data_IF_396474450921
#
_entry.id   IF_396474450921
#
_cell.length_a   1.000
_cell.length_b   1.000
_cell.length_c   1.000
_cell.angle_alpha   90.00
_cell.angle_beta   90.00
_cell.angle_gamma   90.00
#
_symmetry.space_group_name_H-M   'P 1'
#
loop_
_entity.id
_entity.type
_entity.pdbx_description
1 polymer ?
#
# COMPACT_ATOMS: atom_id res chain seq x y z
N UNK A 1 10.73 7.95 0.75
CA UNK A 1 10.97 6.53 0.07
C UNK A 1 10.19 5.67 0.99
N UNK A 2 9.18 5.43 0.79
CA UNK A 2 8.44 4.01 1.87
C UNK A 2 9.39 3.03 1.91
N UNK A 3 9.79 2.59 3.04
CA UNK A 3 10.84 1.46 3.74
C UNK A 3 10.17 0.54 3.21
N UNK A 4 10.89 -0.82 2.74
CA UNK A 4 10.54 -2.02 2.54
C UNK A 4 9.39 -2.82 3.87
N UNK A 5 9.73 -2.01 4.93
CA UNK A 5 9.38 -2.65 5.94
C UNK A 5 7.47 -2.71 6.48
N UNK A 6 7.07 -1.03 5.62
CA UNK A 6 6.21 -0.59 5.60
C UNK A 6 4.65 -0.85 4.55
N UNK A 7 5.27 -1.90 3.43
CA UNK A 7 4.97 -2.52 2.23
C UNK A 7 4.83 -3.56 2.49
N UNK A 8 5.56 -4.30 3.47
CA UNK A 8 5.64 -6.01 3.87
C UNK A 8 4.66 -6.62 5.10
N UNK A 9 4.24 -7.40 4.69
CA UNK A 9 3.71 -8.26 5.84
C UNK A 9 4.14 -8.89 5.99
N UNK A 10 4.39 -9.68 7.44
CA UNK A 10 4.85 -10.40 8.69
C UNK A 10 5.20 -11.87 7.89
N UNK A 11 5.58 -12.60 7.59
CA UNK A 11 5.61 -14.04 6.86
C UNK A 11 4.89 -15.09 8.00
N UNK A 12 5.00 -14.74 9.48
CA UNK A 12 4.67 -15.19 10.75
C UNK A 12 3.65 -15.23 10.32
N UNK A 13 2.02 -15.94 9.91
CA UNK A 13 0.44 -15.82 10.21
C UNK A 13 0.31 -15.16 11.91
N UNK A 14 0.97 -15.83 13.07
CA UNK A 14 0.72 -15.92 13.89
C UNK A 14 0.66 -13.92 14.28
N UNK A 15 1.71 -13.33 13.93
CA UNK A 15 1.76 -12.03 13.91
C UNK A 15 0.77 -10.94 12.91
N UNK A 16 0.02 -11.76 12.47
CA UNK A 16 -0.80 -11.15 11.24
C UNK A 16 -1.82 -10.51 11.96
N UNK A 17 -1.99 -9.08 11.91
CA UNK A 17 -3.20 -8.39 12.21
C UNK A 17 -3.68 -7.26 11.07
N UNK A 18 -5.13 -7.34 10.89
CA UNK A 18 -5.30 -6.14 10.10
C UNK A 18 -5.18 -4.56 10.58
N UNK A 19 -4.99 -4.68 11.58
CA UNK A 19 -4.64 -3.19 11.88
C UNK A 19 -3.05 -2.48 11.32
N UNK A 20 -2.46 -3.77 10.64
CA UNK A 20 -1.19 -3.63 10.09
C UNK A 20 -1.42 -3.66 8.31
N UNK A 21 -2.28 -3.43 7.93
CA UNK A 21 -2.65 -3.19 6.49
C UNK A 21 -3.04 -1.75 6.07
N UNK A 22 -2.39 -1.51 5.01
CA UNK A 22 -3.19 -0.13 4.36
C UNK A 22 -3.96 -0.51 4.04
N UNK A 23 -5.32 -0.36 4.11
CA UNK A 23 -6.95 0.08 3.45
C UNK A 23 -7.01 0.73 2.04
N UNK A 24 -7.78 -0.28 1.33
CA UNK A 24 -8.28 0.73 -0.15
C UNK A 24 -9.28 1.80 0.26
N UNK A 25 -9.87 1.99 1.21
CA UNK A 25 -10.97 3.42 1.70
C UNK A 25 -10.05 4.56 2.30
N UNK A 26 -8.53 4.77 2.63
CA UNK A 26 -8.16 5.46 3.24
C UNK A 26 -7.52 6.15 1.88
N UNK A 27 -7.25 5.61 0.30
CA UNK A 27 -6.59 6.13 -0.97
C UNK A 27 -7.39 6.94 -0.72
N UNK A 28 -6.91 8.57 -1.23
CA UNK A 28 -7.40 9.54 -1.96
C UNK A 28 -6.76 9.88 -3.03
N UNK A 29 -6.85 10.35 -4.08
CA UNK A 29 -6.57 10.30 -5.63
C UNK A 29 -7.21 12.20 -5.35
N UNK A 30 -6.56 13.04 -5.94
CA UNK A 30 -6.35 14.36 -5.90
C UNK A 30 -5.63 15.12 -7.28
N UNK A 31 -6.31 15.48 -8.41
CA UNK A 31 -5.70 15.93 -9.53
C UNK A 31 -4.38 15.20 -9.46
N UNK A 32 -3.29 15.24 -9.54
CA UNK A 32 -1.81 15.32 -10.04
C UNK A 32 -1.04 14.19 -8.96
N UNK A 33 -1.96 13.87 -7.66
CA UNK A 33 -1.32 13.46 -6.42
C UNK A 33 -2.26 12.67 -5.63
N UNK A 34 -1.73 11.27 -4.95
CA UNK A 34 -2.33 10.57 -4.17
C UNK A 34 -1.95 10.43 -2.92
N UNK A 35 -2.52 10.25 -1.99
CA UNK A 35 -2.02 10.22 -0.75
C UNK A 35 -3.09 8.48 -0.05
N UNK A 36 -2.17 7.70 0.99
CA UNK A 36 -2.64 6.71 1.37
C UNK A 36 -2.28 6.94 3.14
N UNK A 37 -2.77 6.08 4.01
CA UNK A 37 -2.95 6.26 5.70
C UNK A 37 -2.25 4.90 5.78
N UNK A 38 -0.93 4.54 6.29
CA UNK A 38 -0.06 3.53 6.71
C UNK A 38 -0.68 3.24 8.02
N UNK A 39 -0.98 1.88 8.28
CA UNK A 39 -1.16 1.35 9.76
C UNK A 39 0.00 1.48 10.80
N UNK A 40 -0.35 2.16 11.97
CA UNK A 40 0.53 2.04 12.74
C UNK A 40 1.51 1.18 13.22
N UNK A 41 2.60 1.82 13.95
CA UNK A 41 3.82 1.26 14.53
C UNK A 41 3.74 1.29 16.19
N UNK A 42 3.77 0.28 16.71
CA UNK A 42 3.65 -0.14 18.23
C UNK A 42 4.09 0.76 19.26
N UNK A 43 5.10 1.98 18.51
CA UNK A 43 6.29 2.56 19.41
C UNK A 43 5.60 3.97 19.31
N UNK A 44 4.68 4.05 18.43
CA UNK A 44 3.96 5.58 18.62
C UNK A 44 3.05 5.82 19.60
N UNK A 45 3.38 6.75 20.37
CA UNK A 45 2.88 7.27 21.81
C UNK A 45 1.33 8.02 21.70
N UNK A 46 1.37 8.70 20.29
CA UNK A 46 0.51 9.97 19.96
C UNK A 46 -0.49 9.32 19.33
N UNK A 47 -0.86 8.06 18.66
CA UNK A 47 -1.92 7.32 17.81
C UNK A 47 -1.92 8.26 15.95
N UNK A 48 -0.94 8.98 16.26
CA UNK A 48 -1.06 9.75 14.39
C UNK A 48 -0.78 9.07 13.63
N UNK A 49 -1.73 9.44 12.53
CA UNK A 49 -2.21 8.33 11.20
C UNK A 49 -1.06 8.97 10.36
N UNK A 50 0.34 8.27 9.84
CA UNK A 50 1.11 8.53 9.06
C UNK A 50 0.45 8.04 7.86
N UNK A 51 0.48 9.60 7.41
CA UNK A 51 0.15 9.73 5.81
C UNK A 51 1.16 9.51 4.87
N UNK A 52 1.05 8.53 3.81
CA UNK A 52 1.88 8.71 2.70
C UNK A 52 1.19 9.72 1.49
N UNK A 53 1.86 10.56 1.02
CA UNK A 53 1.46 11.47 -0.13
C UNK A 53 2.80 11.32 -1.08
N UNK A 54 2.23 10.95 -2.47
CA UNK A 54 3.04 10.65 -3.39
C UNK A 54 2.30 11.93 -5.12
N UNK A 55 3.10 12.82 -5.63
CA UNK A 55 2.52 13.24 -6.58
C UNK A 55 3.84 13.06 -7.77
N UNK A 56 3.14 13.48 -9.12
CA UNK A 56 3.16 13.58 -10.17
C UNK A 56 3.88 14.74 -10.55
N UNK A 57 5.22 14.77 -10.72
CA UNK A 57 6.11 15.39 -11.36
C UNK A 57 6.03 15.64 -12.33
N UNK A 58 6.20 17.05 -13.00
CA UNK A 58 5.84 17.09 -14.61
C UNK A 58 6.62 16.88 -15.39
N UNK A 59 8.19 16.82 -15.23
CA UNK A 59 9.01 16.01 -15.70
C UNK A 59 9.75 15.29 -15.46
N UNK A 60 8.98 13.86 -14.42
CA UNK A 60 9.35 13.27 -14.36
C UNK A 60 9.03 11.87 -15.33
N UNK A 61 10.14 11.01 -15.54
CA UNK A 61 9.61 9.86 -16.87
C UNK A 61 9.12 8.60 -16.44
N UNK A 62 8.77 8.96 -15.14
CA UNK A 62 7.45 8.13 -14.36
C UNK A 62 6.09 8.57 -13.80
N UNK A 63 5.16 8.22 -14.29
CA UNK A 63 3.55 8.83 -13.44
C UNK A 63 3.51 7.52 -12.72
N UNK A 64 3.36 8.24 -11.58
CA UNK A 64 3.14 7.25 -9.81
C UNK A 64 1.64 7.11 -10.45
N UNK A 65 1.15 8.12 -10.76
CA UNK A 65 -0.76 7.64 -11.02
C UNK A 65 -1.42 6.86 -12.05
N UNK A 66 -0.72 6.88 -13.17
CA UNK A 66 -1.22 5.99 -14.18
C UNK A 66 -0.90 4.67 -13.92
N UNK A 67 0.59 4.37 -13.01
CA UNK A 67 0.66 3.43 -12.58
C UNK A 67 -0.12 2.65 -11.48
N UNK A 68 -0.39 3.60 -10.33
CA UNK A 68 -1.18 3.00 -9.34
C UNK A 68 -3.08 3.12 -10.14
N UNK A 69 -3.64 3.78 -10.69
CA UNK A 69 -4.38 3.41 -11.20
C UNK A 69 -4.50 1.81 -12.60
N UNK A 70 -3.61 1.78 -12.95
CA UNK A 70 -3.91 0.37 -13.73
C UNK A 70 -3.60 -0.79 -12.81
N UNK A 71 -2.72 -0.63 -11.40
CA UNK A 71 -2.32 -1.19 -10.71
C UNK A 71 -4.43 -1.99 -9.95
N UNK A 72 -4.73 -1.16 -9.66
CA UNK A 72 -5.68 -0.67 -8.93
C UNK A 72 -7.17 -1.53 -9.93
N UNK A 73 -7.32 -1.09 -11.45
CA UNK A 73 -7.85 -1.84 -12.09
C UNK A 73 -8.09 -3.57 -12.21
N UNK A 74 -6.63 -3.79 -11.94
CA UNK A 74 -6.24 -4.79 -12.36
C UNK A 74 -6.44 -5.81 -10.83
N UNK A 75 -6.28 -5.34 -9.50
CA UNK A 75 -6.72 -6.17 -8.61
C UNK A 75 -8.05 -5.74 -8.06
N UNK A 76 -8.63 -4.91 -8.63
CA UNK A 76 -10.54 -4.99 -8.27
C UNK A 76 -10.64 -5.84 -9.49
N UNK A 77 -10.57 -6.27 -10.14
CA UNK A 77 -11.18 -7.37 -11.40
C UNK A 77 -11.09 -8.42 -11.01
N UNK A 78 -10.05 -9.08 -10.01
CA UNK A 78 -9.58 -10.47 -9.71
C UNK A 78 -9.95 -10.35 -8.12
N UNK A 79 -10.23 -8.75 -7.44
CA UNK A 79 -10.03 -9.46 -5.92
C UNK A 79 -11.43 -8.00 -5.68
N UNK A 80 -12.43 -7.71 -6.25
CA UNK A 80 -13.40 -7.39 -5.88
C UNK A 80 -13.54 -6.61 -4.06
N UNK A 81 -13.08 -7.53 -3.38
CA UNK A 81 -13.84 -7.59 -2.25
C UNK A 81 -12.70 -7.73 -0.98
N UNK A 82 -11.77 -7.17 -1.20
CA UNK A 82 -10.44 -7.07 -0.74
C UNK A 82 -10.10 -5.97 -0.04
N UNK A 83 -9.85 -5.22 0.85
CA UNK A 83 -10.57 -4.24 1.68
C UNK A 83 -8.80 -3.98 1.48
N UNK A 84 -7.90 -4.18 1.27
CA UNK A 84 -6.38 -4.13 1.55
C UNK A 84 -5.97 -3.43 0.00
N UNK A 85 -5.41 -2.21 0.22
CA UNK A 85 -4.82 -1.46 -0.74
C UNK A 85 -3.46 -2.23 -1.50
N UNK A 86 -2.94 -2.75 -0.92
CA UNK A 86 -1.64 -3.29 -1.75
C UNK A 86 -1.97 -4.94 -2.03
N UNK A 87 -1.79 -5.69 -1.98
CA UNK A 87 -1.94 -7.30 -3.05
C UNK A 87 -1.19 -7.08 -3.94
N UNK A 88 -0.75 -8.65 -3.71
CA UNK A 88 -0.45 -9.84 -4.91
C UNK A 88 -1.07 -10.05 -5.84
N UNK A 89 -0.29 -10.82 -7.00
CA UNK A 89 -1.35 -11.21 -8.04
C UNK A 89 -2.40 -12.11 -7.48
N UNK A 90 -1.86 -12.88 -6.24
CA UNK A 90 -2.28 -14.33 -5.63
C UNK A 90 -3.28 -13.65 -4.26
N UNK A 91 -3.81 -12.39 -4.39
CA UNK A 91 -4.48 -11.79 -3.43
C UNK A 91 -3.96 -11.94 -2.17
N UNK A 92 -2.95 -11.77 -1.73
CA UNK A 92 -2.19 -11.96 -0.68
C UNK A 92 -1.43 -10.35 -0.41
N UNK A 93 -1.32 -9.82 0.87
CA UNK A 93 -0.41 -8.87 0.97
C UNK A 93 0.92 -9.24 0.97
N UNK A 94 2.15 -8.20 0.06
CA UNK A 94 3.17 -8.79 0.04
C UNK A 94 4.23 -9.14 1.18
N UNK A 95 4.70 -9.88 1.16
CA UNK A 95 5.90 -10.37 2.05
C UNK A 95 7.18 -9.97 1.55
N UNK A 96 8.05 -9.86 3.03
CA UNK A 96 9.35 -9.51 2.34
C UNK A 96 10.47 -10.33 2.03
N UNK A 97 9.64 -12.21 1.65
CA UNK A 97 10.54 -12.82 0.92
C UNK A 97 9.84 -12.23 -0.79
N UNK A 98 8.67 -11.92 -0.52
CA UNK A 98 7.98 -11.89 -2.08
C UNK A 98 8.79 -10.86 -2.45
N UNK A 99 9.09 -9.84 -1.96
CA UNK A 99 9.96 -8.71 -2.48
C UNK A 99 11.41 -9.03 -2.91
N UNK A 100 11.89 -9.81 -2.53
CA UNK A 100 13.50 -10.34 -2.14
C UNK A 100 13.81 -11.34 -3.46
N UNK A 101 12.64 -12.33 -3.33
CA UNK A 101 12.55 -13.26 -4.33
C UNK A 101 12.01 -13.46 -6.00
N UNK A 102 11.97 -12.13 -6.60
CA UNK A 102 11.84 -11.50 -7.92
C UNK A 102 12.88 -10.22 -8.32
#
# INVERSE_FOLDING_TARGET
LLRLGELTFPENIRKHSSKKLTLRHTLNVQGTRFSFTLPFHKADRFFAENTVMIEVLPMSPIDPLFHLIRYLHSRDRSFPLLPMLWITSDGTPPTYSWFVGR
#
